data_IF_259896970374
#
_entry.id   IF_259896970374
#
_cell.length_a   1.000
_cell.length_b   1.000
_cell.length_c   1.000
_cell.angle_alpha   90.00
_cell.angle_beta   90.00
_cell.angle_gamma   90.00
#
_symmetry.space_group_name_H-M   'P 1'
#
loop_
_entity.id
_entity.type
_entity.pdbx_description
1 polymer ?
#
# COMPACT_ATOMS: atom_id res chain seq x y z
N UNK A 1 13.06 -13.19 -19.16
CA UNK A 1 11.69 -13.25 -19.11
C UNK A 1 10.73 -12.99 -18.52
N UNK A 2 10.81 -13.23 -17.13
CA UNK A 2 10.03 -12.68 -15.82
C UNK A 2 9.62 -11.09 -15.72
N UNK A 3 10.96 -10.62 -16.11
CA UNK A 3 10.75 -8.96 -16.10
C UNK A 3 10.26 -8.27 -17.16
N UNK A 4 10.75 -8.97 -18.57
CA UNK A 4 9.59 -8.15 -19.32
C UNK A 4 8.56 -8.41 -18.92
N UNK A 5 7.93 -9.39 -18.31
CA UNK A 5 6.36 -9.80 -18.40
C UNK A 5 5.80 -8.32 -17.06
N UNK A 6 6.79 -8.44 -16.76
CA UNK A 6 6.27 -7.42 -15.39
C UNK A 6 6.11 -6.31 -15.66
N UNK A 7 6.87 -5.42 -16.51
CA UNK A 7 7.35 -4.37 -17.35
C UNK A 7 6.46 -4.03 -18.27
N UNK A 8 5.39 -5.24 -18.93
CA UNK A 8 4.58 -5.10 -20.01
C UNK A 8 3.16 -5.14 -19.07
N UNK A 9 2.84 -5.81 -17.85
CA UNK A 9 1.81 -5.95 -17.45
C UNK A 9 1.91 -4.41 -16.47
N UNK A 10 2.90 -3.70 -15.96
CA UNK A 10 2.72 -2.83 -15.31
C UNK A 10 2.54 -1.25 -15.99
N UNK A 11 3.25 -1.32 -17.46
CA UNK A 11 3.32 -0.17 -18.21
C UNK A 11 1.46 -0.26 -18.77
N UNK A 12 1.12 -1.88 -19.01
CA UNK A 12 -0.13 -1.45 -19.19
C UNK A 12 -1.39 -0.87 -17.81
N UNK A 13 -0.80 -1.80 -16.56
CA UNK A 13 -1.52 -1.23 -15.56
C UNK A 13 -1.61 0.65 -15.48
N UNK A 14 -0.34 0.97 -15.68
CA UNK A 14 -0.37 2.50 -15.70
C UNK A 14 -1.02 3.53 -16.64
N UNK A 15 -0.58 2.52 -17.90
CA UNK A 15 -1.94 3.43 -19.05
C UNK A 15 -3.27 3.23 -18.76
N UNK A 16 -3.96 2.07 -18.55
CA UNK A 16 -5.48 2.04 -17.91
C UNK A 16 -5.93 2.83 -16.93
N UNK A 17 -4.85 3.32 -15.60
CA UNK A 17 -5.05 4.10 -14.56
C UNK A 17 -5.05 5.33 -15.23
N UNK A 18 -4.02 6.00 -15.99
CA UNK A 18 -3.74 7.19 -17.03
C UNK A 18 -5.47 7.39 -17.87
N UNK A 19 -5.93 6.61 -18.16
CA UNK A 19 -7.21 6.71 -18.99
C UNK A 19 -7.91 6.66 -18.32
N UNK A 20 -8.34 6.10 -16.71
CA UNK A 20 -9.38 6.03 -16.31
C UNK A 20 -9.13 7.67 -15.38
N UNK A 21 -8.19 7.96 -14.78
CA UNK A 21 -7.97 9.16 -14.29
C UNK A 21 -8.50 10.48 -15.30
N UNK A 22 -8.37 10.52 -16.71
CA UNK A 22 -8.93 11.06 -17.76
C UNK A 22 -10.35 11.23 -17.95
N UNK A 23 -11.11 10.14 -17.05
CA UNK A 23 -12.63 10.30 -17.43
C UNK A 23 -13.07 10.33 -16.42
N UNK A 24 -12.18 10.71 -15.27
CA UNK A 24 -13.01 11.12 -13.94
C UNK A 24 -13.86 12.45 -13.95
N UNK A 25 -14.82 12.55 -13.58
CA UNK A 25 -15.96 13.27 -13.60
C UNK A 25 -15.74 14.35 -12.19
N UNK A 26 -15.92 15.25 -12.63
CA UNK A 26 -15.60 16.48 -11.50
C UNK A 26 -16.45 16.42 -10.42
N UNK A 27 -17.62 15.91 -10.29
CA UNK A 27 -18.40 15.56 -9.34
C UNK A 27 -17.52 14.31 -8.21
N UNK A 28 -16.94 13.23 -8.99
CA UNK A 28 -15.94 12.53 -8.25
C UNK A 28 -14.76 12.56 -8.23
N UNK A 29 -14.09 13.55 -7.34
CA UNK A 29 -12.44 13.32 -6.89
C UNK A 29 -11.94 12.30 -6.33
N UNK A 30 -12.46 11.46 -5.44
CA UNK A 30 -12.27 10.26 -5.18
C UNK A 30 -12.11 9.15 -6.27
N UNK A 31 -12.39 8.91 -7.17
CA UNK A 31 -12.33 8.54 -8.37
C UNK A 31 -10.89 8.36 -9.41
N UNK A 32 -10.70 9.88 -9.53
CA UNK A 32 -9.65 10.29 -9.82
C UNK A 32 -8.37 10.27 -9.17
N UNK A 33 -8.47 10.51 -7.56
CA UNK A 33 -7.18 10.55 -7.24
C UNK A 33 -7.01 9.23 -6.34
N UNK A 34 -7.95 7.86 -6.87
CA UNK A 34 -7.49 6.70 -6.49
C UNK A 34 -6.75 6.46 -8.06
N UNK A 35 -7.22 6.89 -9.33
CA UNK A 35 -6.42 6.55 -10.38
C UNK A 35 -4.99 7.09 -10.61
N UNK A 36 -4.98 8.33 -10.31
CA UNK A 36 -3.59 8.83 -10.33
C UNK A 36 -2.67 8.05 -8.63
N UNK A 37 -3.16 7.93 -7.69
CA UNK A 37 -2.27 6.82 -6.86
C UNK A 37 -1.82 5.48 -7.73
N UNK A 38 -2.21 4.71 -8.58
CA UNK A 38 -2.26 3.60 -9.57
C UNK A 38 -1.47 3.75 -10.29
N UNK A 39 -1.64 4.89 -10.83
CA UNK A 39 -1.13 5.43 -12.08
C UNK A 39 0.79 5.44 -11.33
N UNK A 40 0.72 6.57 -10.50
CA UNK A 40 2.00 6.64 -9.81
C UNK A 40 2.76 5.51 -9.30
N UNK A 41 2.02 4.55 -8.40
CA UNK A 41 2.31 3.39 -7.84
C UNK A 41 3.35 2.34 -9.07
N UNK A 42 2.47 2.38 -10.18
CA UNK A 42 2.55 1.04 -10.91
C UNK A 42 4.19 2.07 -12.32
N UNK A 43 3.73 3.40 -12.49
CA UNK A 43 5.07 4.24 -12.76
C UNK A 43 6.22 3.85 -12.22
N UNK A 44 6.23 4.06 -11.13
CA UNK A 44 7.08 4.13 -9.82
C UNK A 44 7.83 2.31 -9.76
N UNK A 45 6.83 1.90 -10.03
CA UNK A 45 7.25 0.12 -10.08
C UNK A 45 7.75 -0.09 -11.25
N UNK A 46 7.43 0.25 -12.75
CA UNK A 46 7.83 0.33 -13.51
C UNK A 46 8.99 0.70 -13.78
N UNK A 47 9.72 1.98 -13.75
CA UNK A 47 11.18 2.61 -13.58
C UNK A 47 12.13 2.07 -12.75
N UNK A 48 11.32 1.45 -11.63
CA UNK A 48 12.24 0.43 -10.81
C UNK A 48 12.88 -0.79 -11.47
N UNK A 49 11.56 -1.26 -12.37
CA UNK A 49 12.34 -3.00 -12.64
C UNK A 49 13.02 -2.24 -13.56
N UNK A 50 12.90 -1.31 -14.81
CA UNK A 50 13.62 -0.97 -15.83
C UNK A 50 15.05 -0.60 -15.15
N UNK A 51 14.93 0.05 -14.26
CA UNK A 51 16.97 0.05 -13.54
C UNK A 51 17.14 -1.00 -13.08
N UNK A 52 16.40 -1.77 -12.95
CA UNK A 52 16.95 -3.42 -12.37
C UNK A 52 17.72 -3.65 -13.45
N UNK A 53 16.97 -4.30 -14.60
CA UNK A 53 17.45 -4.65 -15.69
C UNK A 53 18.57 -3.84 -16.33
N UNK A 54 18.70 -2.47 -16.24
CA UNK A 54 19.84 -2.07 -17.02
C UNK A 54 20.98 -2.05 -16.08
N UNK A 55 20.81 -2.53 -14.81
CA UNK A 55 21.87 -2.46 -13.72
C UNK A 55 22.28 -4.08 -13.73
N UNK A 56 23.23 -4.68 -14.80
CA UNK A 56 23.72 -6.17 -14.33
C UNK A 56 24.85 -5.75 -12.68
N UNK A 57 24.03 -5.92 -11.73
CA UNK A 57 24.46 -5.86 -10.45
C UNK A 57 25.65 -7.23 -10.53
N UNK A 58 27.14 -7.17 -10.22
CA UNK A 58 27.59 -8.29 -10.31
C UNK A 58 27.21 -8.95 -9.72
N UNK A 59 26.87 -10.47 -9.62
CA UNK A 59 26.61 -11.39 -8.63
C UNK A 59 27.23 -11.24 -7.30
N UNK A 60 26.00 -10.87 -6.08
CA UNK A 60 27.14 -10.72 -5.35
C UNK A 60 26.75 -11.95 -4.86
N UNK A 61 28.20 -12.67 -4.22
CA UNK A 61 28.82 -13.69 -3.59
C UNK A 61 26.81 -14.22 -2.58
N UNK A 62 26.61 -15.04 -3.03
CA UNK A 62 25.28 -15.52 -2.53
C UNK A 62 25.61 -16.01 -0.84
N UNK A 63 24.50 -14.87 -0.16
CA UNK A 63 24.70 -14.79 1.13
C UNK A 63 24.27 -16.15 1.27
N UNK A 64 24.95 -16.60 3.03
CA UNK A 64 24.92 -18.39 3.12
C UNK A 64 23.38 -18.34 3.22
N UNK A 65 23.04 -19.00 2.10
CA UNK A 65 21.43 -19.42 2.15
C UNK A 65 20.92 -20.16 3.48
N UNK A 66 20.30 -19.13 4.35
CA UNK A 66 19.48 -19.62 5.47
C UNK A 66 18.60 -20.42 5.21
N UNK A 67 18.62 -21.76 5.59
CA UNK A 67 17.56 -22.58 4.97
C UNK A 67 16.06 -22.04 5.10
N UNK A 68 15.88 -21.13 5.44
CA UNK A 68 14.66 -20.23 5.44
C UNK A 68 14.34 -18.82 4.98
N UNK A 69 13.00 -18.84 4.45
CA UNK A 69 12.70 -17.47 3.72
C UNK A 69 12.70 -16.16 4.67
N UNK A 70 13.38 -16.33 5.66
CA UNK A 70 13.19 -14.84 6.37
C UNK A 70 12.71 -13.67 5.54
N UNK A 71 13.22 -13.18 4.26
CA UNK A 71 12.62 -12.14 3.93
C UNK A 71 11.59 -11.79 3.70
N UNK A 72 10.76 -12.86 3.74
CA UNK A 72 9.05 -12.47 3.41
C UNK A 72 8.88 -12.68 5.00
N UNK A 73 9.03 -13.28 6.08
CA UNK A 73 9.11 -13.06 7.54
C UNK A 73 9.59 -11.13 7.51
N UNK A 74 10.65 -10.71 7.28
CA UNK A 74 11.34 -9.44 7.46
C UNK A 74 10.21 -8.61 6.96
N UNK A 75 9.86 -8.66 5.17
CA UNK A 75 9.28 -8.05 4.83
C UNK A 75 7.23 -7.85 5.38
N UNK A 76 7.03 -8.87 5.92
CA UNK A 76 6.03 -8.83 6.77
C UNK A 76 5.78 -8.21 8.23
N UNK A 77 6.56 -8.63 9.13
CA UNK A 77 7.07 -7.63 10.47
C UNK A 77 6.84 -5.81 9.93
N UNK A 78 7.67 -5.66 9.24
CA UNK A 78 7.56 -3.87 8.41
C UNK A 78 6.42 -3.49 7.99
N UNK A 79 6.05 -4.54 7.45
CA UNK A 79 3.89 -4.01 6.95
C UNK A 79 2.96 -4.32 8.29
N UNK A 80 3.42 -4.85 9.06
CA UNK A 80 2.69 -5.12 10.12
C UNK A 80 2.98 -3.98 10.94
N UNK A 81 4.23 -3.27 11.07
CA UNK A 81 4.57 -2.14 12.06
C UNK A 81 4.14 -1.00 11.19
N UNK A 82 4.43 -1.19 10.09
CA UNK A 82 3.59 0.77 8.93
C UNK A 82 2.28 0.25 9.67
N UNK A 83 1.29 -0.87 8.96
CA UNK A 83 -0.13 -0.47 9.14
C UNK A 83 -0.31 -0.32 10.62
N UNK A 84 0.04 -0.75 11.98
CA UNK A 84 0.39 -0.58 13.08
C UNK A 84 -0.06 0.84 13.49
N UNK A 85 0.85 1.71 12.98
CA UNK A 85 1.39 2.92 13.26
C UNK A 85 0.25 3.81 12.89
N UNK A 86 -0.18 3.14 11.14
CA UNK A 86 -0.91 4.26 10.51
C UNK A 86 -2.39 4.13 11.09
N UNK A 87 -2.69 2.67 11.42
CA UNK A 87 -4.16 1.93 11.78
C UNK A 87 -4.41 3.05 13.58
N UNK A 88 -3.07 3.19 14.38
CA UNK A 88 -3.13 3.78 15.69
C UNK A 88 -3.44 5.41 15.43
N UNK A 89 -2.66 6.02 14.65
CA UNK A 89 -2.51 7.44 14.15
C UNK A 89 -4.33 7.84 13.83
N UNK A 90 -4.92 6.92 13.08
CA UNK A 90 -6.22 7.13 12.31
C UNK A 90 -7.18 6.95 13.23
N UNK A 91 -7.12 5.85 14.59
CA UNK A 91 -7.87 6.26 15.56
C UNK A 91 -7.95 7.05 16.30
N UNK A 92 -6.47 7.38 16.88
CA UNK A 92 -6.67 9.09 17.37
C UNK A 92 -7.12 10.01 17.33
N UNK A 93 -7.45 10.37 15.52
CA UNK A 93 -8.05 11.03 15.01
C UNK A 93 -9.63 10.66 14.84
N UNK A 94 -10.38 9.76 14.58
CA UNK A 94 -11.37 9.18 15.16
C UNK A 94 -11.70 9.72 16.33
N UNK A 95 -11.10 9.75 17.30
CA UNK A 95 -11.03 9.41 19.04
C UNK A 95 -11.47 11.26 19.28
N UNK A 96 -10.41 11.92 18.54
CA UNK A 96 -10.98 13.62 18.69
C UNK A 96 -12.13 13.96 17.64
N UNK A 97 -12.00 13.22 16.96
CA UNK A 97 -13.63 13.90 16.22
C UNK A 97 -14.73 13.33 16.80
N UNK A 98 -14.46 12.62 17.97
CA UNK A 98 -15.53 12.27 18.91
C UNK A 98 -15.84 12.95 19.96
N UNK A 99 -14.53 13.62 20.49
CA UNK A 99 -14.57 14.36 21.63
C UNK A 99 -15.13 15.63 21.11
N UNK A 100 -14.54 16.44 20.38
CA UNK A 100 -14.75 17.85 19.24
C UNK A 100 -14.68 17.97 17.77
N UNK A 101 -16.38 17.48 18.03
CA UNK A 101 -17.14 17.48 16.38
C UNK A 101 -16.51 18.43 15.62
N UNK A 102 -16.30 19.92 15.90
CA UNK A 102 -15.35 20.84 15.35
C UNK A 102 -14.26 20.10 14.32
N UNK A 103 -13.68 18.94 14.61
CA UNK A 103 -12.58 18.36 13.50
C UNK A 103 -13.16 17.64 12.27
N UNK A 104 -14.33 17.62 12.35
CA UNK A 104 -14.99 17.08 11.05
C UNK A 104 -14.56 17.56 10.52
N UNK A 105 -13.73 17.86 9.75
CA UNK A 105 -13.57 18.79 8.69
C UNK A 105 -14.37 18.28 7.01
N UNK A 106 -15.71 18.11 7.11
CA UNK A 106 -16.21 17.08 5.59
C UNK A 106 -15.99 18.65 4.61
N UNK A 107 -15.67 19.89 5.03
CA UNK A 107 -16.23 21.21 3.86
C UNK A 107 -14.98 21.14 3.54
N UNK A 108 -13.57 21.28 4.25
CA UNK A 108 -12.19 21.47 3.87
C UNK A 108 -11.74 20.30 2.91
N UNK A 109 -12.32 18.75 3.50
CA UNK A 109 -12.18 17.42 2.57
C UNK A 109 -12.75 16.80 1.70
N UNK A 110 -14.02 17.99 1.08
CA UNK A 110 -14.71 16.66 0.54
C UNK A 110 -15.46 15.75 1.13
N UNK A 111 -15.66 15.61 2.43
CA UNK A 111 -16.23 15.03 3.64
C UNK A 111 -15.12 13.38 3.23
N UNK A 112 -14.41 13.77 3.16
CA UNK A 112 -13.31 12.27 3.19
C UNK A 112 -12.40 12.04 4.23
N UNK A 113 -12.25 12.70 5.20
CA UNK A 113 -11.84 12.77 6.54
C UNK A 113 -12.80 13.12 7.50
N UNK A 114 -14.26 12.64 7.08
CA UNK A 114 -15.15 12.83 8.04
C UNK A 114 -15.11 11.44 8.80
N UNK A 115 -15.80 11.00 9.82
CA UNK A 115 -15.92 10.51 11.07
C UNK A 115 -16.75 8.91 10.32
N UNK A 116 -17.42 9.32 9.61
CA UNK A 116 -18.19 8.42 8.82
C UNK A 116 -17.50 7.24 8.10
N UNK A 117 -16.30 8.44 7.08
CA UNK A 117 -15.45 7.22 6.54
C UNK A 117 -14.08 6.80 6.73
N UNK A 118 -13.71 7.52 8.31
CA UNK A 118 -12.18 7.24 8.34
C UNK A 118 -12.60 6.09 9.42
N UNK A 119 -13.99 5.30 10.19
CA UNK A 119 -14.03 4.87 11.14
C UNK A 119 -14.24 3.00 10.42
N UNK A 120 -14.63 3.53 9.12
CA UNK A 120 -14.49 1.93 8.82
C UNK A 120 -13.39 2.04 7.79
N UNK A 121 -12.55 2.70 7.15
CA UNK A 121 -11.21 2.43 6.85
C UNK A 121 -10.56 1.90 8.01
N UNK A 122 -10.41 2.99 9.45
CA UNK A 122 -9.76 2.16 10.46
C UNK A 122 -9.47 1.07 10.90
N UNK A 123 -10.94 0.33 10.76
CA UNK A 123 -11.17 -0.67 11.21
C UNK A 123 -10.43 -1.81 10.26
N UNK A 124 -11.20 -1.56 9.05
CA UNK A 124 -10.37 -2.36 8.06
C UNK A 124 -8.89 -2.29 7.91
N UNK A 125 -8.16 -1.47 7.92
CA UNK A 125 -6.78 -1.42 7.97
C UNK A 125 -5.91 -2.13 9.31
N UNK A 126 -7.45 -1.62 10.49
CA UNK A 126 -5.94 -2.94 12.01
C UNK A 126 -6.59 -4.49 11.09
N UNK A 127 -7.84 -4.50 11.05
CA UNK A 127 -8.16 -6.06 10.91
C UNK A 127 -6.74 -6.67 10.00
N UNK A 128 -7.41 -6.16 8.68
CA UNK A 128 -6.53 -6.76 7.33
C UNK A 128 -5.30 -6.71 7.35
N UNK A 129 -4.87 -5.03 7.46
CA UNK A 129 -3.63 -4.65 7.11
C UNK A 129 -2.75 -5.03 8.07
N UNK A 130 -2.86 -4.60 9.25
CA UNK A 130 -2.18 -5.07 10.88
C UNK A 130 -2.45 -6.42 10.98
N UNK A 131 -3.22 -6.37 11.31
CA UNK A 131 -3.77 -8.11 12.19
C UNK A 131 -3.61 -9.42 10.91
N UNK A 132 -3.70 -9.05 9.74
CA UNK A 132 -3.64 -9.95 8.66
C UNK A 132 -1.93 -9.97 8.10
N UNK A 133 -1.59 -9.30 8.00
CA UNK A 133 -0.06 -9.33 7.94
C UNK A 133 0.76 -9.96 9.34
N UNK A 134 0.42 -9.50 10.42
CA UNK A 134 0.68 -10.20 11.31
C UNK A 134 1.10 -11.75 11.72
N UNK A 135 -0.85 -12.56 11.57
CA UNK A 135 -1.13 -13.61 11.15
C UNK A 135 -0.11 -13.85 10.36
N UNK A 136 -0.24 -13.63 9.03
CA UNK A 136 0.74 -14.52 7.47
C UNK A 136 2.06 -14.66 8.03
N UNK A 137 2.69 -13.19 8.49
CA UNK A 137 3.77 -13.26 9.18
C UNK A 137 4.84 -14.39 10.24
N UNK A 138 3.94 -15.02 11.15
CA UNK A 138 4.17 -15.63 12.03
C UNK A 138 3.77 -16.86 11.84
N UNK A 139 2.61 -16.90 10.99
CA UNK A 139 2.65 -18.38 10.21
C UNK A 139 3.79 -18.85 9.23
N UNK A 140 4.42 -17.48 8.37
CA UNK A 140 5.47 -18.00 7.56
C UNK A 140 6.47 -18.49 8.62
N UNK A 141 6.68 -18.07 9.91
CA UNK A 141 8.15 -17.81 10.29
C UNK A 141 7.58 -19.47 11.35
N UNK A 142 6.14 -19.85 11.74
CA UNK A 142 6.27 -21.06 12.39
C UNK A 142 6.48 -21.96 11.20
N UNK A 143 6.13 -22.09 10.51
CA UNK A 143 5.68 -23.24 9.55
C UNK A 143 7.38 -23.85 8.89
N UNK A 144 7.78 -22.72 8.46
CA UNK A 144 9.38 -22.72 8.08
C UNK A 144 10.39 -23.27 9.12
N UNK A 145 10.39 -23.69 10.19
CA UNK A 145 10.94 -23.73 10.92
C UNK A 145 10.21 -24.88 12.44
#
# INVERSE_FOLDING_TARGET
MLDTIKLIALGVIAVLAAIAANQARPDDPAYLVNALIVMLVAGFMFVRVLRQMGNEQPALEPAPQTEYFDGVVRAGVIATSFWGVVGFLVGVVIAFQLAFPALNLSDLTHGYTNFGKLRPLHTSAVIFAFGGNALICTSFYVVQR
#
